data_IF_513736690612
#
_entry.id   IF_513736690612
#
_cell.length_a   1.000
_cell.length_b   1.000
_cell.length_c   1.000
_cell.angle_alpha   90.00
_cell.angle_beta   90.00
_cell.angle_gamma   90.00
#
_symmetry.space_group_name_H-M   'P 1'
#
loop_
_entity.id
_entity.type
_entity.pdbx_description
1 polymer ?
#
# COMPACT_ATOMS: atom_id res chain seq x y z
N UNK A 1 -13.27 43.91 21.19
CA UNK A 1 -12.77 43.45 22.14
C UNK A 1 -12.22 41.97 22.49
N UNK A 2 -10.89 42.33 23.31
CA UNK A 2 -9.91 41.35 23.18
C UNK A 2 -10.03 41.00 24.52
N UNK A 3 -10.28 39.64 24.23
CA UNK A 3 -9.71 38.54 25.85
C UNK A 3 -8.45 37.80 25.54
N UNK A 4 -7.30 38.38 26.34
CA UNK A 4 -6.21 37.83 26.27
C UNK A 4 -6.42 37.02 27.41
N UNK A 5 -6.36 35.58 27.34
CA UNK A 5 -5.99 34.36 28.16
C UNK A 5 -4.67 33.94 28.73
N UNK A 6 -4.44 33.50 29.54
CA UNK A 6 -2.85 33.18 29.70
C UNK A 6 -2.44 32.15 29.20
N UNK A 7 -1.48 31.99 28.45
CA UNK A 7 -0.21 31.18 28.91
C UNK A 7 -0.42 29.41 29.19
N UNK A 8 -1.31 29.21 28.66
CA UNK A 8 -1.52 27.73 28.33
C UNK A 8 -1.67 27.40 26.69
N UNK A 9 -1.53 27.62 25.68
CA UNK A 9 -1.35 26.62 24.58
C UNK A 9 -0.75 25.54 25.46
N UNK A 10 -2.28 24.99 25.99
CA UNK A 10 -1.77 23.13 25.68
C UNK A 10 -2.44 23.31 23.96
N UNK A 11 -1.25 23.07 23.14
CA UNK A 11 -1.50 22.75 22.34
C UNK A 11 -1.88 21.33 22.44
N UNK A 12 -3.17 21.11 22.30
CA UNK A 12 -4.30 19.87 22.30
C UNK A 12 -3.03 19.92 21.10
N UNK A 13 -2.09 18.99 20.20
CA UNK A 13 -2.24 18.68 19.41
C UNK A 13 -3.38 18.12 19.02
N UNK A 14 -4.37 19.00 18.49
CA UNK A 14 -5.90 18.22 17.73
C UNK A 14 -5.15 17.19 17.02
N UNK A 15 -5.37 16.28 17.08
CA UNK A 15 -4.72 14.93 16.33
C UNK A 15 -5.92 14.80 15.58
N UNK A 16 -5.92 15.17 14.77
CA UNK A 16 -7.27 15.42 13.62
C UNK A 16 -7.28 14.02 13.11
N UNK A 17 -7.89 13.03 13.48
CA UNK A 17 -8.68 12.21 13.34
C UNK A 17 -8.37 10.54 12.94
N UNK A 18 -7.05 10.36 12.65
CA UNK A 18 -6.46 9.34 12.27
C UNK A 18 -5.94 8.30 13.37
N UNK A 19 -6.50 7.20 13.84
CA UNK A 19 -5.79 6.26 15.33
C UNK A 19 -4.79 5.30 14.34
N UNK A 20 -3.56 5.29 14.27
CA UNK A 20 -3.01 4.46 13.74
C UNK A 20 -2.78 2.84 14.24
N UNK A 21 -2.96 2.94 15.64
CA UNK A 21 -2.99 2.06 16.15
C UNK A 21 -4.22 0.89 15.52
N UNK A 22 -5.55 1.77 14.99
CA UNK A 22 -6.77 0.62 14.84
C UNK A 22 -6.66 0.75 13.43
N UNK A 23 -5.71 1.26 13.05
CA UNK A 23 -5.12 0.92 11.70
C UNK A 23 -5.50 0.08 10.54
N UNK A 24 -6.41 -0.16 9.22
CA UNK A 24 -6.91 -1.31 8.40
C UNK A 24 -6.75 -1.30 7.52
N UNK A 25 -6.48 -2.16 6.69
CA UNK A 25 -6.28 -2.37 5.50
C UNK A 25 -7.81 -2.74 4.86
N UNK A 26 -8.50 -1.38 4.07
CA UNK A 26 -10.06 -1.75 3.93
C UNK A 26 -10.23 -1.72 2.65
N UNK A 27 -9.32 -1.41 1.82
CA UNK A 27 -9.82 -2.43 0.66
C UNK A 27 -7.79 -2.80 0.06
N UNK A 28 -7.97 -3.45 -1.12
CA UNK A 28 -6.97 -3.67 -1.56
C UNK A 28 -7.25 -3.54 -3.13
N UNK A 29 -6.81 -2.71 -3.71
CA UNK A 29 -7.47 -3.33 -5.70
C UNK A 29 -6.34 -3.01 -6.46
N UNK A 30 -5.82 -3.93 -7.67
CA UNK A 30 -5.08 -3.80 -8.44
C UNK A 30 -5.38 -2.90 -9.64
N UNK A 31 -4.61 -1.78 -9.69
CA UNK A 31 -4.20 -0.92 -10.82
C UNK A 31 -3.96 -0.95 -11.94
N UNK A 32 -2.79 -1.97 -12.41
CA UNK A 32 -2.25 -2.53 -13.05
C UNK A 32 -1.51 -4.37 -12.81
N UNK A 33 -2.26 -5.33 -13.79
CA UNK A 33 -1.69 -6.41 -13.63
C UNK A 33 -1.86 -6.97 -15.01
N UNK A 34 -1.23 -8.40 -14.99
CA UNK A 34 -0.31 -9.24 -16.22
C UNK A 34 0.73 -8.74 -16.85
N UNK A 35 1.38 -7.28 -16.54
CA UNK A 35 2.65 -7.38 -16.95
C UNK A 35 3.62 -8.54 -17.01
N UNK A 36 4.29 -8.10 -18.01
CA UNK A 36 5.27 -9.66 -18.49
C UNK A 36 6.28 -9.60 -17.34
N UNK A 37 6.87 -10.73 -17.19
CA UNK A 37 7.49 -11.26 -16.49
C UNK A 37 9.29 -11.08 -17.25
N UNK A 38 9.42 -10.14 -17.00
CA UNK A 38 10.98 -9.55 -17.61
C UNK A 38 11.31 -8.75 -17.09
N UNK A 39 11.22 -8.49 -16.01
CA UNK A 39 11.74 -7.49 -14.37
C UNK A 39 11.78 -6.18 -14.50
N UNK A 40 11.24 -5.66 -15.87
CA UNK A 40 11.24 -4.23 -16.06
C UNK A 40 9.45 -3.64 -16.41
N UNK A 41 8.77 -4.42 -16.45
CA UNK A 41 7.06 -4.13 -16.68
C UNK A 41 6.62 -4.33 -15.65
N UNK A 42 5.81 -3.50 -14.84
CA UNK A 42 5.48 -3.29 -13.66
C UNK A 42 4.08 -3.11 -13.46
N UNK A 43 3.50 -4.17 -12.70
CA UNK A 43 2.23 -4.41 -12.01
C UNK A 43 2.12 -2.76 -10.85
N UNK A 44 1.05 -2.40 -10.91
CA UNK A 44 0.38 -1.77 -9.42
C UNK A 44 -0.56 -2.24 -8.93
N UNK A 45 -0.47 -1.78 -7.72
CA UNK A 45 -1.59 -2.39 -6.55
C UNK A 45 -1.92 -0.61 -5.58
N UNK A 46 -3.08 -0.74 -5.43
CA UNK A 46 -3.37 0.46 -4.59
C UNK A 46 -4.17 0.03 -3.10
N UNK A 47 -3.50 0.02 -1.99
CA UNK A 47 -3.70 -0.10 -0.99
C UNK A 47 -4.40 0.63 -0.16
N UNK A 48 -5.86 0.77 0.59
CA UNK A 48 -6.66 1.59 1.20
C UNK A 48 -6.69 1.87 2.73
N UNK A 49 -5.81 2.53 3.41
CA UNK A 49 -6.09 1.94 4.86
C UNK A 49 -6.55 3.16 5.78
N UNK A 50 -7.45 2.51 6.24
CA UNK A 50 -8.16 3.64 7.37
C UNK A 50 -8.20 3.76 9.07
N UNK A 51 -8.37 4.07 9.75
CA UNK A 51 -8.54 3.93 11.33
C UNK A 51 -10.14 2.71 11.74
N UNK A 52 -9.87 2.51 13.12
CA UNK A 52 -11.55 1.64 13.43
C UNK A 52 -12.78 2.97 12.82
N UNK A 53 -12.83 3.56 12.90
CA UNK A 53 -13.70 5.47 12.48
C UNK A 53 -14.03 5.65 11.28
N UNK A 54 -12.95 5.04 10.36
CA UNK A 54 -13.04 4.81 8.97
C UNK A 54 -12.15 6.10 8.23
N UNK A 55 -11.22 6.87 9.47
CA UNK A 55 -10.62 8.21 8.98
C UNK A 55 -9.68 7.52 8.05
N UNK A 56 -9.09 8.41 7.05
CA UNK A 56 -7.63 7.97 6.16
C UNK A 56 -6.66 7.95 6.73
N UNK A 57 -5.65 7.07 7.24
CA UNK A 57 -4.63 7.33 8.17
C UNK A 57 -3.48 6.85 7.40
N UNK A 58 -2.18 7.71 7.68
CA UNK A 58 -0.97 7.53 7.00
C UNK A 58 0.33 6.74 8.11
N UNK A 59 0.00 5.39 7.80
CA UNK A 59 0.67 4.46 8.30
C UNK A 59 2.09 3.62 7.69
N UNK A 60 2.71 2.54 8.11
CA UNK A 60 3.40 2.44 7.49
C UNK A 60 2.55 0.68 6.87
N UNK A 61 2.59 0.28 5.74
CA UNK A 61 2.12 -1.14 5.26
C UNK A 61 3.34 -1.92 4.73
N UNK A 62 3.89 -2.30 5.39
CA UNK A 62 4.46 -3.59 5.13
C UNK A 62 4.35 -4.93 3.95
N UNK A 63 4.83 -4.86 2.87
CA UNK A 63 4.56 -5.51 1.58
C UNK A 63 5.47 -6.62 1.34
N UNK A 64 4.72 -8.01 0.76
CA UNK A 64 5.63 -9.12 0.59
C UNK A 64 5.26 -9.55 -0.81
N UNK A 65 6.02 -9.90 -1.65
CA UNK A 65 5.37 -11.03 -3.07
C UNK A 65 6.15 -12.04 -2.74
N UNK A 66 4.84 -12.95 -3.42
CA UNK A 66 5.74 -14.44 -3.66
C UNK A 66 6.06 -14.42 -5.02
N UNK A 67 6.35 -15.72 -4.99
CA UNK A 67 6.77 -16.39 -7.07
C UNK A 67 7.66 -15.49 -7.56
N UNK A 68 8.81 -14.93 -6.24
CA UNK A 68 10.52 -14.09 -7.63
C UNK A 68 9.85 -12.41 -7.97
N UNK A 69 8.46 -12.21 -7.42
CA UNK A 69 8.27 -10.92 -7.76
C UNK A 69 8.91 -10.00 -6.51
N UNK A 70 9.35 -8.64 -6.69
CA UNK A 70 9.80 -7.65 -6.66
C UNK A 70 8.92 -6.34 -6.23
N UNK A 71 8.85 -6.13 -4.70
CA UNK A 71 8.00 -5.21 -4.79
C UNK A 71 9.06 -4.67 -3.59
N UNK A 72 8.71 -2.97 -2.75
CA UNK A 72 8.86 -2.65 -2.01
C UNK A 72 8.61 -3.22 -0.55
N UNK A 73 9.82 -3.45 -0.02
CA UNK A 73 8.86 -3.92 1.86
C UNK A 73 8.41 -3.16 2.43
N UNK A 74 8.04 -1.60 2.09
CA UNK A 74 7.00 -1.19 3.13
C UNK A 74 6.85 -0.07 2.20
N UNK A 75 5.52 0.18 2.63
CA UNK A 75 5.07 1.77 1.59
C UNK A 75 4.35 2.70 2.85
N UNK A 76 4.40 3.59 2.99
CA UNK A 76 3.47 4.60 3.52
C UNK A 76 2.14 5.37 2.62
N UNK A 77 1.09 4.96 3.56
CA UNK A 77 0.38 5.87 3.43
C UNK A 77 0.16 7.25 3.08
N UNK A 78 -0.52 7.85 2.56
CA UNK A 78 -0.53 9.25 2.33
C UNK A 78 -1.69 9.95 3.49
N UNK A 79 -1.95 11.09 3.26
CA UNK A 79 -2.70 11.86 4.41
C UNK A 79 -4.39 11.25 3.81
N UNK A 80 -4.59 10.62 3.02
CA UNK A 80 -5.50 10.04 2.17
C UNK A 80 -5.87 8.71 2.43
N UNK A 81 -5.06 8.13 3.42
CA UNK A 81 -4.97 7.00 3.80
C UNK A 81 -4.58 5.71 2.39
N UNK A 82 -4.07 6.46 0.97
CA UNK A 82 -3.92 5.46 0.38
C UNK A 82 -2.25 5.14 -0.01
N UNK A 83 -2.26 3.76 -0.68
CA UNK A 83 -0.86 4.14 -0.99
C UNK A 83 -0.48 3.08 -1.93
N UNK A 84 0.11 3.85 -3.31
CA UNK A 84 -0.13 2.95 -4.65
C UNK A 84 1.60 2.36 -4.48
N UNK A 85 1.45 0.89 -4.53
CA UNK A 85 2.85 0.37 -4.86
C UNK A 85 3.16 -0.43 -5.95
N UNK A 86 4.13 -0.54 -6.84
CA UNK A 86 4.76 -0.90 -7.91
C UNK A 86 5.48 -1.90 -7.47
N UNK A 87 5.16 -3.38 -8.39
CA UNK A 87 5.89 -4.40 -8.23
C UNK A 87 6.27 -5.18 -9.57
N UNK A 88 7.42 -5.36 -9.83
CA UNK A 88 7.88 -6.23 -11.30
C UNK A 88 8.08 -7.43 -10.64
N UNK A 89 8.29 -8.36 -12.07
CA UNK A 89 8.12 -9.98 -11.91
C UNK A 89 9.27 -10.41 -12.68
N UNK A 90 9.84 -11.13 -12.70
CA UNK A 90 10.90 -12.09 -13.49
C UNK A 90 10.95 -13.52 -13.62
N UNK A 91 9.70 -13.36 -13.23
CA UNK A 91 9.32 -14.72 -13.14
C UNK A 91 7.75 -14.93 -13.35
N UNK A 92 7.30 -15.62 -14.68
CA UNK A 92 6.21 -15.63 -15.09
C UNK A 92 5.04 -16.69 -14.42
N UNK A 93 3.94 -16.18 -13.89
CA UNK A 93 2.84 -17.27 -13.09
C UNK A 93 2.10 -15.97 -12.01
N UNK A 94 1.40 -16.55 -11.19
CA UNK A 94 0.98 -16.01 -10.26
C UNK A 94 1.58 -16.10 -8.92
N UNK A 95 2.32 -14.46 -8.61
CA UNK A 95 2.36 -14.09 -7.73
C UNK A 95 1.02 -13.32 -6.32
N UNK A 96 1.89 -13.76 -5.30
CA UNK A 96 0.46 -13.17 -4.02
C UNK A 96 1.25 -11.95 -3.45
N UNK A 97 0.69 -10.94 -3.49
CA UNK A 97 1.09 -9.65 -2.91
C UNK A 97 0.41 -9.79 -1.65
N UNK A 98 1.20 -9.49 -0.47
CA UNK A 98 0.15 -9.82 1.11
C UNK A 98 0.84 -8.60 1.70
N UNK A 99 -0.16 -7.94 1.99
CA UNK A 99 0.06 -6.28 2.79
C UNK A 99 -0.16 -6.13 3.73
N UNK A 100 0.47 -5.58 4.84
CA UNK A 100 0.44 -5.65 6.26
C UNK A 100 0.36 -4.33 7.37
N UNK A 101 -0.21 -4.30 8.05
CA UNK A 101 -0.27 -3.08 8.60
C UNK A 101 -0.92 -3.25 10.32
N UNK A 102 0.45 -3.00 11.01
CA UNK A 102 0.30 -3.73 12.56
C UNK A 102 -0.15 -5.03 12.70
N UNK A 103 -1.32 -5.32 13.41
CA UNK A 103 -2.39 -6.57 13.50
C UNK A 103 -2.97 -6.93 12.28
N UNK A 104 -3.28 -6.34 11.13
CA UNK A 104 -4.11 -6.77 10.29
C UNK A 104 -3.05 -6.53 8.76
N UNK A 105 -3.49 -7.45 8.11
CA UNK A 105 -2.75 -8.51 6.94
C UNK A 105 -4.04 -8.41 5.45
N UNK A 106 -3.68 -8.49 4.57
CA UNK A 106 -4.34 -8.58 3.32
C UNK A 106 -3.65 -9.39 2.04
N UNK A 107 -4.27 -10.11 1.31
CA UNK A 107 -3.51 -10.80 0.05
C UNK A 107 -4.78 -10.53 -1.11
N UNK A 108 -3.59 -10.27 -1.84
CA UNK A 108 -4.27 -10.46 -3.55
C UNK A 108 -3.30 -10.87 -4.53
N UNK A 109 -3.83 -11.65 -5.65
CA UNK A 109 -2.99 -12.50 -6.80
C UNK A 109 -2.93 -11.59 -7.68
N UNK A 110 -1.67 -11.75 -8.28
CA UNK A 110 -1.15 -11.20 -9.32
C UNK A 110 -0.31 -12.20 -10.44
N UNK A 111 -1.15 -11.80 -11.62
CA UNK A 111 -0.47 -12.53 -12.76
C UNK A 111 0.79 -11.78 -13.67
N UNK A 112 1.22 -12.28 -14.07
CA UNK A 112 2.76 -12.25 -14.72
C UNK A 112 2.47 -12.77 -15.86
N UNK A 113 2.88 -12.71 -16.90
CA UNK A 113 2.64 -13.33 -18.31
C UNK A 113 3.69 -13.49 -18.65
N UNK A 114 4.16 -14.73 -19.39
CA UNK A 114 5.30 -15.03 -20.30
C UNK A 114 6.05 -14.57 -21.16
N UNK A 115 7.74 -14.06 -20.65
CA UNK A 115 7.90 -13.35 -22.23
C UNK A 115 7.69 -13.97 -23.08
N UNK A 116 7.36 -13.57 -24.17
CA UNK A 116 7.32 -14.05 -25.37
C UNK A 116 8.59 -14.27 -26.08
N UNK A 117 9.09 -15.94 -26.20
CA UNK A 117 10.20 -15.71 -26.79
C UNK A 117 9.99 -15.25 -28.11
N UNK A 118 11.30 -14.44 -28.58
CA UNK A 118 11.28 -13.88 -30.00
C UNK A 118 11.04 -15.24 -31.14
N UNK A 119 10.34 -16.04 -31.36
CA UNK A 119 10.65 -17.14 -32.34
C UNK A 119 11.91 -16.16 -33.38
N UNK A 120 12.87 -16.99 -33.42
CA UNK A 120 13.89 -17.06 -33.94
C UNK A 120 13.65 -17.81 -35.74
N UNK A 121 13.41 -17.06 -36.43
CA UNK A 121 12.99 -17.13 -37.93
C UNK A 121 14.36 -17.98 -38.48
#
# INVERSE_FOLDING_TARGET
MTAQVGGSTKTADVSFGADAATAKITDLSVVSNNAVADGTATNSLKVTVTDGNNNPVSTVVTLKASNGAVIADSVTTGDDGTATMALTSTKAGTSTVTAQVGARRRRRKMSALLRTPRRRR
#
